data_IF_666383369841
#
_entry.id   IF_666383369841
#
_cell.length_a   1.000
_cell.length_b   1.000
_cell.length_c   1.000
_cell.angle_alpha   90.00
_cell.angle_beta   90.00
_cell.angle_gamma   90.00
#
_symmetry.space_group_name_H-M   'P 1'
#
loop_
_entity.id
_entity.type
_entity.pdbx_description
1 polymer ?
#
# COMPACT_ATOMS: atom_id res chain seq x y z
N UNK A 1 10.05 18.93 37.18
CA UNK A 1 9.87 18.62 36.03
C UNK A 1 9.24 20.16 35.35
N UNK A 2 9.17 19.86 34.06
CA UNK A 2 8.26 21.34 33.36
C UNK A 2 7.61 20.80 32.14
N UNK A 3 6.75 21.80 32.53
CA UNK A 3 5.57 21.14 31.76
C UNK A 3 6.15 22.12 29.84
N UNK A 4 5.19 20.79 29.09
CA UNK A 4 5.76 21.38 27.63
C UNK A 4 5.30 22.70 26.92
N UNK A 5 5.93 23.27 26.65
CA UNK A 5 5.94 24.86 26.01
C UNK A 5 4.54 24.69 24.92
N UNK A 6 3.86 24.01 24.50
CA UNK A 6 3.18 23.75 23.58
C UNK A 6 1.76 24.24 23.98
N UNK A 7 2.02 23.60 25.19
CA UNK A 7 0.51 24.05 25.98
C UNK A 7 -0.25 22.82 25.90
N UNK A 8 0.10 21.40 26.06
CA UNK A 8 -0.46 20.05 25.43
C UNK A 8 -0.89 19.56 27.20
N UNK A 9 -0.10 20.22 28.27
CA UNK A 9 -0.24 19.95 29.81
C UNK A 9 0.68 18.53 29.95
N UNK A 10 1.63 18.09 29.33
CA UNK A 10 2.35 17.06 29.60
C UNK A 10 4.18 17.44 30.14
N UNK A 11 4.52 16.76 30.96
CA UNK A 11 5.71 16.81 31.39
C UNK A 11 6.96 17.02 30.61
N UNK A 12 7.85 17.35 30.20
CA UNK A 12 9.11 17.73 29.31
C UNK A 12 10.39 16.63 30.26
N UNK A 13 11.18 16.24 30.25
CA UNK A 13 12.50 15.90 30.45
C UNK A 13 13.50 16.84 30.61
N UNK A 14 13.96 17.10 31.87
CA UNK A 14 14.86 17.81 32.62
C UNK A 14 15.51 18.78 31.34
N UNK A 15 15.54 20.02 31.59
CA UNK A 15 16.17 20.48 30.57
C UNK A 15 15.66 20.82 28.80
N UNK A 16 14.43 19.85 28.69
CA UNK A 16 13.82 20.58 27.44
C UNK A 16 12.66 21.51 27.59
N UNK A 17 12.48 21.71 26.82
CA UNK A 17 11.06 23.00 26.89
C UNK A 17 9.79 22.13 25.77
N UNK A 18 9.97 21.30 24.80
CA UNK A 18 9.20 20.51 24.50
C UNK A 18 9.36 18.99 23.91
N UNK A 19 8.41 18.46 24.20
CA UNK A 19 7.89 16.60 24.10
C UNK A 19 8.30 16.19 22.17
N UNK A 20 9.82 15.81 22.44
CA UNK A 20 9.51 15.35 20.78
C UNK A 20 9.46 15.88 19.83
N UNK A 21 8.04 15.98 19.12
CA UNK A 21 8.11 17.10 17.65
C UNK A 21 6.94 18.23 18.32
N UNK A 22 6.83 18.44 19.34
CA UNK A 22 5.61 19.25 20.05
C UNK A 22 6.20 20.80 19.43
N UNK A 23 6.97 20.90 19.28
CA UNK A 23 7.75 22.06 18.79
C UNK A 23 7.42 22.79 17.29
N UNK A 24 6.69 21.99 16.77
CA UNK A 24 6.17 22.06 15.51
C UNK A 24 4.46 22.25 15.67
N UNK A 25 3.76 21.70 16.65
CA UNK A 25 2.23 21.78 16.84
C UNK A 25 2.34 23.66 17.76
N UNK A 26 3.39 24.40 18.09
CA UNK A 26 3.58 25.76 19.02
C UNK A 26 2.79 26.46 17.53
N UNK A 27 1.53 27.36 18.15
CA UNK A 27 0.89 28.46 17.62
C UNK A 27 1.87 29.59 16.91
N UNK A 28 2.83 29.89 17.80
CA UNK A 28 3.84 31.14 17.52
C UNK A 28 4.97 30.06 15.95
N UNK A 29 5.34 29.14 16.20
CA UNK A 29 5.79 28.61 14.84
C UNK A 29 5.22 28.38 13.46
N UNK A 30 3.60 27.85 13.95
CA UNK A 30 2.74 27.98 12.56
C UNK A 30 2.35 29.45 11.84
N UNK A 31 2.58 30.43 12.89
CA UNK A 31 2.42 32.08 12.26
C UNK A 31 3.64 32.17 11.54
N UNK A 32 5.12 31.87 12.21
CA UNK A 32 6.35 32.23 11.90
C UNK A 32 6.56 31.65 10.47
N UNK A 33 5.73 29.97 10.41
CA UNK A 33 5.68 29.77 8.71
C UNK A 33 4.44 30.09 7.77
N UNK A 34 3.69 30.52 8.17
CA UNK A 34 2.76 31.39 7.46
C UNK A 34 3.60 32.66 6.85
N UNK A 35 4.05 33.18 7.76
CA UNK A 35 4.59 34.88 7.58
C UNK A 35 5.96 34.31 6.20
N UNK A 36 6.52 33.32 6.96
CA UNK A 36 7.73 33.13 5.79
C UNK A 36 7.51 32.64 4.50
N UNK A 37 6.61 32.06 4.70
CA UNK A 37 5.38 30.57 3.27
C UNK A 37 4.74 32.60 2.70
N UNK A 38 4.41 33.45 3.37
CA UNK A 38 3.81 34.56 2.81
C UNK A 38 4.53 35.23 1.95
N UNK A 39 5.83 35.66 2.47
CA UNK A 39 6.58 36.88 2.13
C UNK A 39 7.82 35.56 0.93
N UNK A 40 8.25 34.26 0.93
CA UNK A 40 8.17 33.87 -0.66
C UNK A 40 7.58 33.73 -1.39
N UNK A 41 5.89 33.72 -1.19
CA UNK A 41 4.75 34.51 -2.24
C UNK A 41 4.94 36.61 -2.66
N UNK A 42 5.89 36.82 -3.48
CA UNK A 42 5.95 37.09 -4.51
C UNK A 42 5.42 36.24 -5.36
N UNK A 43 3.91 35.93 -5.27
CA UNK A 43 3.41 34.75 -5.79
C UNK A 43 4.27 34.26 -7.06
N UNK A 44 3.86 35.17 -7.94
CA UNK A 44 3.97 34.51 -9.79
C UNK A 44 5.02 33.59 -9.59
N UNK A 45 6.48 34.82 -9.81
CA UNK A 45 8.09 34.13 -9.73
C UNK A 45 8.02 33.27 -9.23
N UNK A 46 7.64 33.14 -7.67
CA UNK A 46 7.65 31.94 -6.98
C UNK A 46 7.14 30.59 -7.60
N UNK A 47 6.05 30.55 -7.97
CA UNK A 47 5.26 29.78 -8.73
C UNK A 47 5.61 29.20 -9.98
N UNK A 48 6.32 29.88 -10.57
CA UNK A 48 6.79 29.91 -12.00
C UNK A 48 8.01 29.14 -11.74
N UNK A 49 8.70 29.29 -10.57
CA UNK A 49 10.14 28.63 -10.59
C UNK A 49 10.16 27.62 -10.17
N UNK A 50 8.88 26.99 -8.99
CA UNK A 50 8.15 25.82 -9.13
C UNK A 50 7.90 25.10 -10.23
N UNK A 51 7.12 25.32 -10.77
CA UNK A 51 6.41 24.99 -11.90
C UNK A 51 7.53 24.23 -13.11
N UNK A 52 8.82 25.34 -13.25
CA UNK A 52 9.66 24.82 -13.79
C UNK A 52 10.17 23.62 -13.48
N UNK A 53 10.82 23.78 -12.07
CA UNK A 53 11.46 22.77 -11.55
C UNK A 53 10.80 21.25 -11.80
N UNK A 54 9.49 21.49 -11.37
CA UNK A 54 8.62 20.56 -11.68
C UNK A 54 9.27 19.27 -13.22
N UNK A 55 8.33 20.59 -14.27
CA UNK A 55 8.40 20.26 -15.65
C UNK A 55 10.07 19.83 -16.25
N UNK A 56 10.97 20.19 -15.32
CA UNK A 56 12.23 19.59 -15.85
C UNK A 56 12.72 18.12 -15.13
N UNK A 57 12.23 18.50 -13.51
CA UNK A 57 12.04 16.77 -13.09
C UNK A 57 11.33 16.04 -13.98
N UNK A 58 10.15 16.11 -14.49
CA UNK A 58 9.08 14.99 -15.36
C UNK A 58 10.17 14.95 -16.78
N UNK A 59 10.54 15.67 -17.35
CA UNK A 59 11.57 15.52 -18.51
C UNK A 59 12.46 14.70 -18.25
N UNK A 60 13.03 14.91 -17.47
CA UNK A 60 14.39 14.35 -16.75
C UNK A 60 14.13 12.86 -16.49
N UNK A 61 12.88 12.44 -15.96
CA UNK A 61 12.40 11.25 -15.43
C UNK A 61 11.84 10.68 -16.36
N UNK A 62 11.13 11.03 -17.60
CA UNK A 62 10.89 10.41 -18.32
C UNK A 62 11.71 9.89 -19.69
N UNK A 63 12.66 10.76 -19.72
CA UNK A 63 14.47 10.66 -20.52
C UNK A 63 14.74 9.24 -19.97
N UNK A 64 14.86 9.66 -18.15
CA UNK A 64 15.54 7.88 -17.81
C UNK A 64 14.80 6.25 -18.03
N UNK A 65 13.25 6.68 -18.34
CA UNK A 65 12.34 5.64 -18.35
C UNK A 65 12.66 5.33 -19.51
N UNK A 66 12.60 5.82 -20.60
CA UNK A 66 12.80 5.69 -22.01
C UNK A 66 14.10 5.18 -22.01
N UNK A 67 15.00 5.87 -21.50
CA UNK A 67 16.65 5.01 -21.99
C UNK A 67 16.34 3.32 -21.23
N UNK A 68 16.15 3.52 -19.87
CA UNK A 68 15.82 2.13 -19.44
C UNK A 68 15.10 1.29 -20.34
N UNK A 69 13.80 1.87 -20.90
CA UNK A 69 13.10 0.59 -21.66
C UNK A 69 14.07 0.37 -22.87
N UNK A 70 14.66 1.38 -23.55
CA UNK A 70 15.92 0.44 -24.87
C UNK A 70 16.89 -0.40 -24.43
N UNK A 71 17.11 0.54 -23.11
CA UNK A 71 18.16 -0.47 -22.75
C UNK A 71 17.95 -2.46 -22.15
N UNK A 72 16.65 -2.51 -21.90
CA UNK A 72 16.02 -3.29 -21.39
C UNK A 72 16.04 -4.21 -22.47
N UNK A 73 14.99 -3.17 -23.95
CA UNK A 73 14.58 -4.06 -25.23
C UNK A 73 16.17 -4.18 -25.91
N UNK A 74 17.18 -3.83 -25.90
CA UNK A 74 18.72 -4.15 -26.68
C UNK A 74 19.18 -5.77 -25.59
N UNK A 75 18.81 -5.71 -24.52
CA UNK A 75 19.27 -6.75 -23.45
C UNK A 75 18.51 -7.93 -23.91
N UNK A 76 17.06 -7.70 -23.88
CA UNK A 76 16.45 -8.66 -24.66
C UNK A 76 16.06 -9.27 -26.30
N UNK A 77 17.14 -8.43 -27.18
CA UNK A 77 17.30 -8.59 -28.54
C UNK A 77 18.12 -9.94 -28.59
N UNK A 78 19.04 -10.80 -28.09
CA UNK A 78 19.48 -11.88 -28.17
C UNK A 78 18.64 -12.87 -27.39
N UNK A 79 17.76 -13.73 -28.41
CA UNK A 79 17.45 -15.21 -27.96
C UNK A 79 18.30 -15.75 -27.23
N UNK A 80 19.46 -16.08 -28.36
CA UNK A 80 20.53 -16.61 -27.64
C UNK A 80 21.27 -16.26 -25.99
N UNK A 81 21.49 -14.78 -25.59
CA UNK A 81 21.00 -14.83 -24.25
C UNK A 81 20.48 -15.25 -23.53
N UNK A 82 19.57 -14.86 -23.87
CA UNK A 82 18.33 -15.59 -22.74
C UNK A 82 18.37 -16.77 -22.88
N UNK A 83 19.00 -18.03 -23.59
CA UNK A 83 19.29 -19.29 -23.60
C UNK A 83 20.24 -19.39 -22.67
N UNK A 84 21.30 -18.77 -22.87
CA UNK A 84 23.03 -18.38 -21.71
C UNK A 84 22.11 -18.30 -20.90
N UNK A 85 21.69 -17.42 -19.77
CA UNK A 85 20.97 -17.02 -18.61
C UNK A 85 20.55 -18.12 -18.44
N UNK A 86 19.23 -18.48 -18.85
CA UNK A 86 18.71 -19.98 -18.20
C UNK A 86 19.14 -20.67 -18.46
N UNK A 87 20.30 -21.22 -19.19
CA UNK A 87 21.05 -22.23 -18.70
C UNK A 87 21.97 -22.34 -17.74
N UNK A 88 23.13 -20.92 -17.30
CA UNK A 88 23.24 -20.44 -16.19
C UNK A 88 22.97 -20.55 -14.95
N UNK A 89 21.42 -20.12 -14.89
CA UNK A 89 20.84 -20.34 -13.83
C UNK A 89 20.56 -21.84 -13.35
N UNK A 90 19.91 -22.48 -14.43
CA UNK A 90 20.42 -24.01 -14.09
C UNK A 90 21.40 -24.50 -13.41
N UNK A 91 22.28 -24.55 -13.91
CA UNK A 91 23.44 -24.70 -13.54
C UNK A 91 23.73 -24.40 -12.22
N UNK A 92 23.42 -23.03 -11.66
CA UNK A 92 23.66 -22.66 -10.11
C UNK A 92 22.14 -23.69 -9.95
N UNK A 93 21.35 -23.70 -10.24
CA UNK A 93 20.56 -24.11 -9.21
C UNK A 93 21.24 -25.63 -9.27
N UNK A 94 20.83 -26.17 -9.88
CA UNK A 94 21.62 -27.85 -10.33
C UNK A 94 22.89 -28.26 -9.36
N UNK A 95 23.38 -27.04 -8.76
CA UNK A 95 24.76 -26.70 -8.05
C UNK A 95 24.19 -27.07 -6.56
N UNK A 96 24.22 -28.28 -6.48
CA UNK A 96 23.78 -28.73 -4.63
C UNK A 96 24.97 -28.37 -3.47
N UNK A 97 25.98 -27.89 -4.30
CA UNK A 97 27.22 -27.56 -2.79
C UNK A 97 26.58 -25.78 -2.74
N UNK A 98 26.00 -25.56 -3.87
CA UNK A 98 25.84 -23.56 -3.81
C UNK A 98 24.89 -23.13 -2.85
N UNK A 99 24.15 -24.39 -3.52
CA UNK A 99 22.69 -24.78 -2.41
C UNK A 99 23.01 -24.66 -0.53
N UNK A 100 23.62 -25.52 -0.60
CA UNK A 100 24.23 -26.38 1.04
C UNK A 100 25.01 -24.76 1.26
N UNK A 101 26.21 -23.79 0.64
CA UNK A 101 26.45 -22.89 0.95
C UNK A 101 25.75 -22.01 1.58
N UNK A 102 24.93 -21.49 0.74
CA UNK A 102 23.90 -20.72 0.92
C UNK A 102 22.92 -20.72 1.97
N UNK A 103 22.64 -22.14 2.62
CA UNK A 103 21.45 -22.76 3.64
C UNK A 103 23.20 -22.58 5.25
N UNK A 104 24.26 -23.33 4.85
CA UNK A 104 25.26 -22.80 5.92
C UNK A 104 25.66 -21.18 6.08
N UNK A 105 25.45 -20.60 5.05
CA UNK A 105 25.95 -19.30 5.58
C UNK A 105 24.72 -18.04 6.25
N UNK A 106 23.35 -19.02 6.17
CA UNK A 106 22.12 -18.38 6.82
C UNK A 106 22.26 -18.94 8.36
N UNK A 107 22.22 -20.20 8.05
CA UNK A 107 22.64 -21.19 9.67
C UNK A 107 23.55 -20.19 10.49
N UNK A 108 25.10 -19.99 10.57
CA UNK A 108 25.96 -19.55 10.83
C UNK A 108 25.27 -18.36 11.72
N UNK A 109 24.86 -17.11 11.53
CA UNK A 109 24.46 -15.91 11.55
C UNK A 109 23.57 -15.64 12.72
N UNK A 110 23.31 -16.40 13.34
CA UNK A 110 22.30 -16.48 14.46
C UNK A 110 21.16 -15.42 14.25
N UNK A 111 21.01 -14.84 12.66
CA UNK A 111 19.57 -13.82 12.50
C UNK A 111 18.53 -14.67 12.13
N UNK A 112 18.77 -15.87 11.89
CA UNK A 112 17.69 -16.81 11.69
C UNK A 112 16.56 -17.20 13.06
N UNK A 113 17.25 -17.54 14.01
CA UNK A 113 16.64 -17.51 15.70
C UNK A 113 16.26 -16.13 16.02
N UNK A 114 16.52 -14.93 15.86
CA UNK A 114 15.82 -13.72 16.17
C UNK A 114 14.90 -13.26 15.31
N UNK A 115 14.56 -14.00 13.74
CA UNK A 115 13.74 -13.27 12.96
C UNK A 115 12.40 -14.65 13.40
N UNK A 116 12.66 -15.76 13.87
CA UNK A 116 11.72 -16.56 13.97
C UNK A 116 10.53 -15.77 14.81
N UNK A 117 11.24 -15.71 16.12
CA UNK A 117 10.49 -15.52 17.08
C UNK A 117 9.42 -14.28 17.19
N UNK A 118 10.13 -13.31 16.08
CA UNK A 118 9.17 -11.57 16.38
C UNK A 118 7.64 -12.28 14.84
N UNK A 119 8.08 -13.11 13.67
CA UNK A 119 7.65 -13.66 12.53
C UNK A 119 6.41 -14.71 13.22
N UNK A 120 7.04 -15.58 14.33
CA UNK A 120 5.96 -16.66 14.63
C UNK A 120 4.67 -16.16 15.22
N UNK A 121 4.73 -15.20 15.56
CA UNK A 121 3.41 -14.46 16.53
C UNK A 121 2.64 -13.86 15.72
N UNK A 122 2.93 -13.45 14.08
CA UNK A 122 2.16 -13.18 12.94
C UNK A 122 1.58 -13.75 12.22
N UNK A 123 1.71 -15.86 12.43
CA UNK A 123 1.13 -16.75 11.95
C UNK A 123 0.27 -17.47 11.98
N UNK A 124 -0.79 -18.69 11.27
CA UNK A 124 -1.80 -19.10 11.73
C UNK A 124 -2.60 -18.84 13.01
N UNK A 125 -2.66 -19.35 13.81
CA UNK A 125 -3.74 -19.33 14.81
C UNK A 125 -3.57 -18.16 15.68
N UNK A 126 -2.34 -17.85 15.75
CA UNK A 126 -2.05 -16.35 16.79
C UNK A 126 -2.22 -15.10 15.90
N UNK A 127 -2.62 -15.31 14.78
CA UNK A 127 -2.99 -13.75 14.41
C UNK A 127 -3.94 -13.62 14.48
N UNK A 128 -4.98 -12.36 14.98
CA UNK A 128 -6.13 -12.12 15.06
C UNK A 128 -6.73 -11.99 13.56
N UNK A 129 -5.87 -11.99 12.53
CA UNK A 129 -7.01 -11.85 11.37
C UNK A 129 -6.41 -13.29 10.70
N UNK A 130 -6.59 -14.46 11.30
CA UNK A 130 -6.22 -15.81 10.83
C UNK A 130 -7.86 -16.69 11.02
N UNK A 131 -8.38 -16.75 9.71
CA UNK A 131 -9.97 -16.89 9.91
C UNK A 131 -9.73 -18.72 9.84
N UNK A 132 -8.99 -19.11 10.29
CA UNK A 132 -9.05 -20.65 9.80
C UNK A 132 -8.64 -21.66 8.86
N UNK A 133 -7.59 -20.87 7.49
CA UNK A 133 -7.48 -20.93 6.67
C UNK A 133 -8.34 -21.16 5.35
N UNK A 134 -9.42 -20.47 5.66
CA UNK A 134 -10.19 -19.44 4.38
C UNK A 134 -9.39 -18.84 3.05
N UNK A 135 -7.91 -18.28 3.65
CA UNK A 135 -7.16 -18.16 2.60
C UNK A 135 -6.94 -18.73 1.46
N UNK A 136 -6.98 -20.24 1.96
CA UNK A 136 -6.30 -21.22 0.48
C UNK A 136 -7.56 -21.79 -0.12
N UNK A 137 -9.00 -21.24 0.44
CA UNK A 137 -9.54 -21.51 -0.33
C UNK A 137 -9.99 -20.94 -2.20
N UNK A 138 -9.91 -21.79 -3.09
CA UNK A 138 -10.20 -21.31 -4.12
C UNK A 138 -11.12 -20.29 -4.81
N UNK A 139 -10.58 -19.31 -5.43
CA UNK A 139 -11.69 -18.18 -6.23
C UNK A 139 -12.66 -19.12 -7.14
N UNK A 140 -13.83 -18.31 -7.53
CA UNK A 140 -14.36 -19.25 -8.57
C UNK A 140 -13.58 -18.59 -10.14
N UNK A 141 -14.13 -19.34 -11.11
CA UNK A 141 -13.86 -19.14 -12.06
C UNK A 141 -13.23 -17.80 -12.55
N UNK A 142 -14.98 -17.55 -12.64
CA UNK A 142 -15.24 -15.94 -12.92
C UNK A 142 -14.55 -14.96 -12.19
N UNK A 143 -13.52 -15.07 -11.44
CA UNK A 143 -12.44 -14.26 -10.82
C UNK A 143 -11.65 -13.80 -11.35
N UNK A 144 -11.32 -14.83 -12.22
CA UNK A 144 -9.82 -14.61 -13.15
C UNK A 144 -10.03 -13.35 -14.61
N UNK A 145 -11.92 -13.04 -14.54
CA UNK A 145 -11.95 -12.21 -15.51
C UNK A 145 -11.79 -10.82 -15.14
N UNK A 146 -11.29 -9.73 -16.28
CA UNK A 146 -11.15 -8.71 -16.31
C UNK A 146 -12.19 -7.65 -16.30
N UNK A 147 -13.23 -8.17 -17.15
CA UNK A 147 -14.07 -7.45 -17.71
C UNK A 147 -15.25 -7.50 -16.79
N UNK A 148 -15.22 -8.93 -16.30
CA UNK A 148 -16.29 -8.99 -14.87
C UNK A 148 -15.45 -7.88 -14.22
N UNK A 149 -14.82 -7.73 -13.64
CA UNK A 149 -13.77 -6.90 -12.47
C UNK A 149 -14.33 -5.57 -12.80
N UNK A 150 -14.41 -5.19 -13.64
CA UNK A 150 -14.03 -4.09 -14.39
C UNK A 150 -15.95 -3.45 -14.18
N UNK A 151 -16.74 -4.02 -14.67
CA UNK A 151 -18.24 -4.08 -14.83
C UNK A 151 -18.83 -3.76 -13.34
N UNK A 152 -17.62 -4.62 -12.15
CA UNK A 152 -18.24 -4.06 -10.36
C UNK A 152 -17.50 -2.78 -10.09
N UNK A 153 -16.55 -2.36 -11.04
CA UNK A 153 -15.92 -1.19 -10.84
C UNK A 153 -16.66 0.12 -11.00
N UNK A 154 -17.15 -0.13 -12.47
CA UNK A 154 -18.16 0.76 -13.18
C UNK A 154 -19.49 0.84 -12.34
N UNK A 155 -19.61 0.59 -11.94
CA UNK A 155 -21.27 -0.16 -11.23
C UNK A 155 -20.85 0.83 -9.68
N UNK A 156 -19.60 0.86 -9.16
CA UNK A 156 -19.23 1.81 -8.44
C UNK A 156 -18.59 3.12 -8.51
N UNK A 157 -18.86 3.30 -9.86
CA UNK A 157 -18.02 4.75 -10.33
C UNK A 157 -16.69 4.68 -10.23
N UNK A 158 -16.08 3.92 -9.54
CA UNK A 158 -14.26 3.53 -9.69
C UNK A 158 -13.98 4.12 -8.37
N UNK A 159 -14.73 4.41 -7.69
CA UNK A 159 -14.69 4.85 -5.98
C UNK A 159 -14.45 3.19 -4.98
N UNK A 160 -13.57 4.01 -3.73
CA UNK A 160 -13.51 3.13 -2.46
C UNK A 160 -15.55 3.44 -2.13
N UNK A 161 -15.83 2.34 -1.89
CA UNK A 161 -17.25 2.53 -1.28
C UNK A 161 -17.27 2.40 0.28
N UNK A 162 -16.07 2.68 0.54
CA UNK A 162 -15.34 2.08 2.56
C UNK A 162 -15.98 4.08 2.74
N UNK A 163 -17.24 4.51 3.67
CA UNK A 163 -17.80 6.12 3.99
C UNK A 163 -16.42 7.03 3.86
N UNK A 164 -15.25 6.55 5.39
CA UNK A 164 -14.36 6.88 5.81
C UNK A 164 -12.97 6.36 5.02
N UNK A 165 -13.27 6.51 3.96
CA UNK A 165 -12.28 6.10 2.95
C UNK A 165 -11.21 7.84 3.24
N UNK A 166 -9.93 7.44 3.18
CA UNK A 166 -8.66 8.57 3.37
C UNK A 166 -8.03 8.85 2.14
N UNK A 167 -8.33 8.00 1.02
CA UNK A 167 -8.21 8.40 -0.13
C UNK A 167 -6.49 7.88 -0.34
N UNK A 168 -5.92 7.38 0.25
CA UNK A 168 -4.43 7.17 0.66
C UNK A 168 -3.82 6.20 0.07
N UNK A 169 -4.87 4.97 -0.91
CA UNK A 169 -4.02 4.51 -2.12
C UNK A 169 -5.83 4.82 -3.28
N UNK A 170 -4.75 4.81 -4.36
CA UNK A 170 -5.36 4.71 -5.86
C UNK A 170 -6.15 3.19 -6.62
N UNK A 171 -5.07 2.18 -5.94
CA UNK A 171 -5.18 0.98 -6.58
C UNK A 171 -6.83 0.46 -5.66
N UNK A 172 -7.77 0.38 -6.50
CA UNK A 172 -8.85 -0.64 -6.56
C UNK A 172 -8.87 -1.87 -6.71
N UNK A 173 -9.71 -2.35 -5.46
CA UNK A 173 -9.47 -3.82 -5.49
C UNK A 173 -10.95 -4.33 -5.17
N UNK A 174 -11.22 -5.67 -5.92
CA UNK A 174 -13.49 -6.33 -5.31
C UNK A 174 -13.06 -6.94 -3.79
N UNK A 175 -13.87 -6.55 -2.85
CA UNK A 175 -13.63 -7.49 -1.72
C UNK A 175 -15.01 -8.24 -1.38
N UNK A 176 -15.20 -9.64 -1.32
CA UNK A 176 -16.20 -9.88 -0.75
C UNK A 176 -16.69 -10.02 0.50
N UNK A 177 -18.62 -9.70 0.27
CA UNK A 177 -19.02 -8.80 1.71
C UNK A 177 -19.06 -10.39 2.69
N UNK A 178 -19.06 -11.60 2.17
CA UNK A 178 -19.52 -12.64 2.80
C UNK A 178 -18.55 -12.85 3.25
N UNK A 179 -17.20 -12.81 2.47
CA UNK A 179 -15.57 -13.53 2.57
C UNK A 179 -16.10 -14.83 1.86
N UNK A 180 -16.83 -15.42 1.46
CA UNK A 180 -16.94 -16.13 0.43
C UNK A 180 -16.32 -16.10 -0.77
N UNK A 181 -15.07 -17.01 -1.40
CA UNK A 181 -14.22 -16.43 -2.32
C UNK A 181 -14.78 -17.34 -3.23
N UNK A 182 -15.89 -18.04 -3.59
CA UNK A 182 -16.43 -18.62 -3.68
C UNK A 182 -17.73 -18.03 -4.79
N UNK A 183 -18.32 -17.32 -3.73
CA UNK A 183 -19.35 -16.38 -4.03
C UNK A 183 -18.91 -15.08 -4.83
N UNK A 184 -19.20 -15.18 -6.02
CA UNK A 184 -18.67 -13.82 -7.11
C UNK A 184 -20.08 -13.33 -7.58
N UNK A 185 -21.05 -13.42 -7.05
CA UNK A 185 -22.10 -12.56 -7.10
C UNK A 185 -21.97 -11.22 -7.06
N UNK A 186 -22.31 -10.06 -8.35
CA UNK A 186 -21.98 -9.20 -8.11
C UNK A 186 -22.46 -8.09 -6.68
N UNK A 187 -23.52 -8.55 -6.14
CA UNK A 187 -24.30 -8.00 -5.29
C UNK A 187 -23.56 -8.46 -3.94
N UNK A 188 -22.19 -9.37 -3.69
CA UNK A 188 -21.52 -9.65 -3.03
C UNK A 188 -20.25 -8.71 -3.09
N UNK A 189 -20.21 -8.21 -4.08
CA UNK A 189 -18.94 -7.92 -4.35
C UNK A 189 -19.03 -6.09 -4.36
N UNK A 190 -17.95 -5.82 -3.91
CA UNK A 190 -18.01 -4.32 -3.20
C UNK A 190 -16.45 -3.44 -3.44
N UNK A 191 -16.35 -2.64 -4.31
CA UNK A 191 -15.43 -1.71 -4.76
C UNK A 191 -14.33 -1.26 -3.31
N UNK A 192 -12.98 -1.61 -3.18
CA UNK A 192 -12.46 -1.26 -2.10
C UNK A 192 -11.30 -0.21 -2.30
N UNK A 193 -10.30 0.40 -1.53
CA UNK A 193 -9.21 0.95 -1.67
C UNK A 193 -8.75 -0.08 -1.12
N UNK A 194 -6.76 -0.31 -1.78
CA UNK A 194 -6.35 -1.09 -0.72
C UNK A 194 -6.46 -1.34 0.66
N UNK A 195 -6.27 0.06 1.04
CA UNK A 195 -6.39 0.63 2.99
C UNK A 195 -7.40 0.38 3.29
N UNK A 196 -8.29 0.32 2.86
CA UNK A 196 -10.22 -0.33 2.99
C UNK A 196 -10.38 -1.47 3.45
N UNK A 197 -9.62 -2.61 2.00
CA UNK A 197 -9.75 -3.80 2.21
C UNK A 197 -9.08 -4.01 2.91
N UNK A 198 -7.71 -3.88 3.45
CA UNK A 198 -7.47 -4.33 4.83
C UNK A 198 -7.64 -3.94 6.51
N UNK A 199 -8.64 -3.11 6.12
CA UNK A 199 -9.39 -3.06 7.35
C UNK A 199 -10.46 -3.43 7.87
N UNK A 200 -10.94 -4.05 6.56
CA UNK A 200 -12.38 -4.56 6.73
C UNK A 200 -12.12 -6.31 6.90
N UNK A 201 -10.88 -6.90 6.74
CA UNK A 201 -10.71 -8.58 7.08
C UNK A 201 -10.86 -8.71 8.34
N UNK A 202 -10.63 -7.94 9.05
CA UNK A 202 -11.32 -7.46 10.82
C UNK A 202 -12.48 -7.67 11.42
N UNK A 203 -13.30 -8.01 12.23
CA UNK A 203 -14.92 -7.70 12.62
C UNK A 203 -15.44 -8.12 11.72
N UNK A 204 -16.04 -9.28 10.86
CA UNK A 204 -16.16 -9.51 9.41
C UNK A 204 -18.03 -8.99 9.46
N UNK A 205 -18.16 -9.84 10.53
CA UNK A 205 -20.12 -9.42 10.72
C UNK A 205 -20.21 -8.15 10.16
N UNK A 206 -19.42 -7.03 11.26
CA UNK A 206 -19.98 -5.82 11.07
C UNK A 206 -19.79 -5.40 9.65
N UNK A 207 -18.52 -5.60 9.38
CA UNK A 207 -18.79 -5.25 7.80
C UNK A 207 -19.60 -5.52 6.82
N UNK A 208 -20.07 -6.87 6.84
CA UNK A 208 -20.74 -7.51 6.37
C UNK A 208 -22.14 -6.48 6.19
N UNK A 209 -22.80 -6.27 7.50
CA UNK A 209 -23.67 -5.77 7.72
C UNK A 209 -24.06 -4.28 7.07
N UNK A 210 -22.18 -2.99 7.77
CA UNK A 210 -22.45 -2.03 6.76
C UNK A 210 -22.32 -2.23 5.30
N UNK A 211 -21.42 -2.90 4.63
CA UNK A 211 -21.83 -2.69 3.09
C UNK A 211 -22.73 -3.32 2.35
N UNK A 212 -23.24 -4.30 3.51
CA UNK A 212 -24.97 -4.56 3.05
C UNK A 212 -26.13 -3.93 2.70
N UNK A 213 -25.75 -2.78 3.49
CA UNK A 213 -26.45 -1.57 3.74
C UNK A 213 -26.30 -0.91 2.64
N UNK A 214 -24.89 -0.13 1.96
CA UNK A 214 -24.59 0.23 1.25
C UNK A 214 -24.92 0.12 0.00
N UNK A 215 -24.79 -1.31 -0.22
CA UNK A 215 -25.92 -1.65 -1.43
C UNK A 215 -27.55 -1.96 -1.87
N UNK A 216 -27.75 -1.83 -0.47
CA UNK A 216 -29.11 -1.84 -0.84
C UNK A 216 -29.86 -0.31 -1.12
N UNK A 217 -28.90 0.87 -0.44
CA UNK A 217 -29.29 1.99 -0.39
C UNK A 217 -29.49 2.20 -2.30
N UNK A 218 -27.95 1.57 -2.74
CA UNK A 218 -27.82 2.32 -4.19
C UNK A 218 -29.09 1.47 -4.93
N UNK A 219 -29.52 0.34 -4.58
CA UNK A 219 -30.71 -0.11 -5.60
C UNK A 219 -31.52 0.77 -5.07
N UNK A 220 -32.38 1.31 -4.34
CA UNK A 220 -33.46 2.41 -3.99
C UNK A 220 -33.12 3.22 -4.62
N UNK A 221 -32.55 3.74 -4.38
CA UNK A 221 -31.91 5.16 -5.73
C UNK A 221 -31.99 5.31 -7.29
N UNK A 222 -31.77 4.14 -7.31
CA UNK A 222 -32.01 3.75 -8.76
C UNK A 222 -33.43 3.88 -9.79
N UNK A 223 -34.40 3.17 -8.89
CA UNK A 223 -36.11 3.04 -8.75
C UNK A 223 -36.90 3.80 -8.83
N UNK A 224 -36.44 5.30 -8.58
CA UNK A 224 -37.38 6.29 -8.15
C UNK A 224 -36.77 7.30 -9.22
#
# INVERSE_FOLDING_TARGET
MSLCLCGCGSETNPGKKYIGIHWAKCEKYRRNQKTIMKRLCNEEEYKNKVSKQVQENWDHNEGRKLEMSKRLKEKWKSKKERKKQSQMMLRVWENEAHRNKQSEGMSKSGVSEKISLGGAKRRGLNNGAWNGGTGCAPYSSIWGDSEFKESIKERDNFECKHSDCWGKSKILVLHHINYIKEDCNPDNLITLCNSCNMRVNVNREYWTEYFSDILKKNMILKTG
#
